data_IF_901014847146
#
_entry.id   IF_901014847146
#
_cell.length_a   1.000
_cell.length_b   1.000
_cell.length_c   1.000
_cell.angle_alpha   90.00
_cell.angle_beta   90.00
_cell.angle_gamma   90.00
#
_symmetry.space_group_name_H-M   'P 1'
#
loop_
_entity.id
_entity.type
_entity.pdbx_description
1 polymer ?
#
# COMPACT_ATOMS: atom_id res chain seq x y z
N UNK A 1 -31.00 16.91 -55.51
CA UNK A 1 -29.42 16.43 -55.86
C UNK A 1 -29.21 15.44 -54.32
N UNK A 2 -29.06 14.19 -54.84
CA UNK A 2 -28.97 13.32 -53.40
C UNK A 2 -27.20 12.81 -53.52
N UNK A 3 -26.73 12.15 -52.37
CA UNK A 3 -25.98 10.91 -52.44
C UNK A 3 -25.56 11.11 -50.91
N UNK A 4 -26.28 9.95 -50.08
CA UNK A 4 -26.10 9.33 -49.36
C UNK A 4 -25.05 8.32 -49.14
N UNK A 5 -24.07 8.25 -48.07
CA UNK A 5 -22.98 7.22 -48.37
C UNK A 5 -22.86 6.49 -46.36
N UNK A 6 -23.89 5.62 -46.72
CA UNK A 6 -23.56 4.38 -45.51
C UNK A 6 -23.07 3.63 -46.11
N UNK A 7 -22.71 2.57 -45.61
CA UNK A 7 -22.44 1.24 -46.37
C UNK A 7 -21.22 0.75 -46.90
N UNK A 8 -19.74 0.48 -46.27
CA UNK A 8 -19.02 -0.66 -46.34
C UNK A 8 -18.77 -1.12 -45.42
N UNK A 9 -19.70 -2.34 -45.31
CA UNK A 9 -19.22 -3.62 -45.29
C UNK A 9 -18.05 -4.24 -45.22
N UNK A 10 -17.61 -4.92 -43.83
CA UNK A 10 -17.67 -6.41 -43.88
C UNK A 10 -16.57 -6.98 -44.11
N UNK A 11 -15.53 -7.11 -42.87
CA UNK A 11 -14.00 -7.82 -42.56
C UNK A 11 -13.96 -8.39 -41.12
N UNK A 12 -14.70 -9.52 -40.82
CA UNK A 12 -15.50 -10.48 -41.37
C UNK A 12 -13.06 -11.43 -41.98
N UNK A 13 -12.52 -11.32 -40.84
CA UNK A 13 -12.01 -12.26 -40.76
C UNK A 13 -11.84 -12.53 -39.42
N UNK A 14 -11.93 -13.68 -38.65
CA UNK A 14 -11.78 -15.05 -38.79
C UNK A 14 -10.34 -14.94 -37.96
N UNK A 15 -10.11 -14.90 -36.78
CA UNK A 15 -8.52 -14.79 -36.51
C UNK A 15 -8.81 -15.85 -35.54
N UNK A 16 -9.16 -17.33 -35.59
CA UNK A 16 -9.67 -18.17 -34.58
C UNK A 16 -7.80 -18.97 -34.58
N UNK A 17 -6.61 -18.46 -33.33
CA UNK A 17 -5.95 -19.40 -33.64
C UNK A 17 -5.54 -19.32 -31.69
N UNK A 18 -6.33 -20.77 -31.59
CA UNK A 18 -5.42 -21.63 -30.78
C UNK A 18 -5.26 -21.57 -29.43
N UNK A 19 -6.16 -22.04 -27.86
CA UNK A 19 -6.14 -22.65 -26.85
C UNK A 19 -4.18 -23.67 -27.18
N UNK A 20 -3.24 -22.93 -26.30
CA UNK A 20 -2.47 -23.82 -25.91
C UNK A 20 -2.55 -24.31 -24.32
N UNK A 21 -2.67 -24.91 -24.14
CA UNK A 21 -2.87 -26.04 -22.38
C UNK A 21 -1.17 -26.38 -22.28
N UNK A 22 -0.87 -25.10 -21.67
CA UNK A 22 0.77 -25.53 -20.77
C UNK A 22 0.24 -26.44 -19.25
N UNK A 23 0.41 -27.76 -19.59
CA UNK A 23 0.61 -28.28 -18.38
C UNK A 23 1.61 -28.59 -17.76
N UNK A 24 2.09 -27.91 -16.71
CA UNK A 24 3.09 -28.35 -15.75
C UNK A 24 2.89 -28.61 -14.42
N UNK A 25 3.18 -30.16 -14.01
CA UNK A 25 3.15 -30.33 -12.63
C UNK A 25 3.66 -29.89 -11.85
N UNK A 26 3.87 -28.98 -11.03
CA UNK A 26 4.77 -28.66 -9.66
C UNK A 26 4.23 -29.50 -8.51
N UNK A 27 5.59 -30.38 -8.31
CA UNK A 27 5.52 -30.96 -7.11
C UNK A 27 5.13 -30.17 -5.82
N UNK A 28 4.02 -30.87 -4.99
CA UNK A 28 3.83 -30.63 -3.58
C UNK A 28 4.78 -30.90 -3.00
N UNK A 29 5.99 -30.21 -2.57
CA UNK A 29 7.21 -30.19 -1.37
C UNK A 29 7.01 -29.15 -0.65
N UNK A 30 6.43 -29.19 0.24
CA UNK A 30 6.29 -28.67 1.58
C UNK A 30 5.83 -29.08 2.88
N UNK A 31 6.98 -29.91 3.68
CA UNK A 31 7.77 -29.35 4.51
C UNK A 31 6.54 -28.81 5.75
N UNK A 32 7.39 -29.77 6.84
CA UNK A 32 6.11 -29.70 8.03
C UNK A 32 6.12 -27.97 8.41
N UNK A 33 4.90 -27.60 8.21
CA UNK A 33 4.51 -26.45 9.41
C UNK A 33 4.67 -26.67 10.72
N UNK A 34 6.07 -26.08 11.39
CA UNK A 34 5.87 -25.67 12.90
C UNK A 34 4.83 -25.01 12.73
N UNK A 35 3.87 -25.18 13.52
CA UNK A 35 2.56 -24.49 13.97
C UNK A 35 3.48 -23.73 14.89
N UNK A 36 4.24 -22.36 14.88
CA UNK A 36 4.37 -21.17 16.03
C UNK A 36 2.96 -20.80 16.58
N UNK A 37 2.76 -21.24 17.70
CA UNK A 37 1.75 -20.90 18.21
C UNK A 37 2.00 -19.41 18.74
N UNK A 38 1.79 -17.97 18.00
CA UNK A 38 2.19 -17.58 18.38
C UNK A 38 0.54 -16.90 18.88
N UNK A 39 0.30 -16.68 20.07
CA UNK A 39 -0.92 -16.09 20.66
C UNK A 39 -1.39 -15.17 20.48
N UNK A 40 -2.39 -14.82 20.25
CA UNK A 40 -3.09 -13.47 19.45
C UNK A 40 -2.48 -12.33 19.84
N UNK A 41 -1.70 -11.91 18.88
CA UNK A 41 -1.35 -10.27 18.96
C UNK A 41 -2.51 -10.06 18.45
N UNK A 42 -3.07 -9.39 19.61
CA UNK A 42 -4.22 -8.10 19.49
C UNK A 42 -3.67 -6.76 18.57
N UNK A 43 -4.34 -6.26 17.37
CA UNK A 43 -3.87 -5.28 16.70
C UNK A 43 -5.09 -4.47 16.96
N UNK A 44 -4.70 -2.95 17.19
CA UNK A 44 -5.74 -2.17 17.45
C UNK A 44 -6.61 -1.48 16.11
N UNK A 45 -5.67 -1.49 15.02
CA UNK A 45 -6.09 -1.81 13.50
C UNK A 45 -5.38 -2.54 12.83
N UNK A 46 -5.85 -2.97 12.25
CA UNK A 46 -5.86 -4.24 11.01
C UNK A 46 -6.57 -3.90 9.97
N UNK A 47 -6.57 -3.55 8.90
CA UNK A 47 -7.34 -3.24 8.01
C UNK A 47 -7.62 -4.37 6.87
N UNK A 48 -7.09 -5.37 6.47
CA UNK A 48 -6.37 -6.57 6.01
C UNK A 48 -6.41 -5.99 4.70
N UNK A 49 -5.68 -7.34 4.30
CA UNK A 49 -4.43 -7.46 3.18
C UNK A 49 -4.67 -6.90 1.49
N UNK A 50 -6.73 -7.02 1.64
CA UNK A 50 -6.85 -6.51 0.32
C UNK A 50 -7.51 -4.94 1.05
N UNK A 51 -7.56 -4.24 1.83
CA UNK A 51 -7.72 -2.93 1.88
C UNK A 51 -5.97 -2.34 1.62
N UNK A 52 -5.35 -3.01 2.65
CA UNK A 52 -4.07 -2.48 2.30
C UNK A 52 -3.39 -2.67 0.72
N UNK A 53 -3.90 -3.61 0.09
CA UNK A 53 -3.55 -3.21 -1.16
C UNK A 53 -4.22 -2.38 -1.92
N UNK A 54 -5.21 -1.91 -1.93
CA UNK A 54 -5.76 -1.01 -2.09
C UNK A 54 -5.10 0.15 -1.98
N UNK A 55 -5.54 0.67 -0.72
CA UNK A 55 -4.69 1.83 -0.01
C UNK A 55 -2.82 1.69 -1.09
N UNK A 56 -1.74 0.67 -0.95
CA UNK A 56 -1.15 1.05 -1.81
C UNK A 56 -0.92 1.39 -3.25
N UNK A 57 -1.63 1.13 -3.95
CA UNK A 57 -2.06 1.25 -5.01
C UNK A 57 -2.63 2.39 -5.02
N UNK A 58 -3.50 3.45 -4.23
CA UNK A 58 -3.64 4.79 -4.49
C UNK A 58 -2.38 5.48 -4.02
N UNK A 59 -1.66 5.36 -2.96
CA UNK A 59 -0.61 5.81 -2.67
C UNK A 59 0.33 5.79 -3.71
N UNK A 60 0.65 5.23 -4.42
CA UNK A 60 1.70 4.93 -5.71
C UNK A 60 1.10 5.93 -6.68
N UNK A 61 -0.45 6.14 -6.98
CA UNK A 61 -0.90 6.84 -7.64
C UNK A 61 -0.92 8.59 -7.24
N UNK A 62 -0.27 8.71 -6.18
CA UNK A 62 -0.07 10.15 -5.82
C UNK A 62 0.77 10.85 -6.91
N UNK A 63 1.26 12.28 -7.19
CA UNK A 63 2.16 12.87 -7.45
C UNK A 63 3.18 13.98 -6.33
N UNK A 64 4.08 14.08 -6.21
CA UNK A 64 4.45 15.05 -5.58
C UNK A 64 3.96 16.81 -6.15
N UNK A 65 3.67 17.51 -5.44
CA UNK A 65 3.07 18.88 -5.62
C UNK A 65 1.32 18.51 -5.43
N UNK A 66 1.01 17.19 -4.75
CA UNK A 66 -1.04 17.17 -4.47
C UNK A 66 -0.69 18.24 -3.14
N UNK A 67 -1.78 18.37 -3.60
CA UNK A 67 -2.40 19.18 -2.13
C UNK A 67 -2.69 18.49 -1.21
N UNK A 68 -3.23 18.64 0.25
CA UNK A 68 -3.65 17.74 1.04
C UNK A 68 -4.90 17.38 0.82
N UNK A 69 -6.15 17.92 0.09
CA UNK A 69 -7.42 18.05 -0.20
C UNK A 69 -7.07 16.91 -1.46
N UNK A 70 -6.73 17.22 -2.42
CA UNK A 70 -6.13 15.78 -3.46
C UNK A 70 -5.77 14.97 -3.15
N UNK A 71 -4.85 14.73 -2.09
CA UNK A 71 -4.42 13.35 -1.58
C UNK A 71 -5.69 13.10 -0.87
N UNK A 72 -6.38 13.67 0.48
CA UNK A 72 -7.63 12.88 0.94
C UNK A 72 -8.84 12.25 -0.15
N UNK A 73 -8.86 12.72 -1.37
CA UNK A 73 -9.57 12.99 -2.01
C UNK A 73 -9.27 11.40 -2.97
N UNK A 74 -8.20 11.07 -2.96
CA UNK A 74 -7.88 9.87 -3.49
C UNK A 74 -8.10 8.70 -2.78
N UNK A 75 -6.94 9.04 -1.26
CA UNK A 75 -6.72 8.11 -0.43
C UNK A 75 -7.81 7.93 0.43
N UNK A 76 -8.58 8.91 0.93
CA UNK A 76 -9.32 9.00 2.20
C UNK A 76 -8.75 9.85 3.18
N UNK A 77 -9.63 9.47 4.39
CA UNK A 77 -8.94 10.65 5.49
C UNK A 77 -7.69 9.50 5.73
N UNK A 78 -6.56 10.48 6.62
CA UNK A 78 -5.65 9.77 7.46
C UNK A 78 -6.18 9.17 8.83
N UNK A 79 -5.46 8.14 9.27
CA UNK A 79 -5.62 7.69 10.77
C UNK A 79 -4.86 8.70 11.81
N UNK A 80 -3.56 9.73 11.32
CA UNK A 80 -2.93 10.56 11.99
C UNK A 80 -2.89 11.69 10.68
N UNK A 81 -3.52 13.12 11.46
CA UNK A 81 -3.25 14.32 10.75
C UNK A 81 -2.11 15.10 11.87
N UNK A 82 -1.16 15.34 11.76
CA UNK A 82 0.24 16.32 12.48
C UNK A 82 0.47 17.62 11.60
N UNK A 83 0.24 18.36 12.63
CA UNK A 83 1.18 19.51 11.82
C UNK A 83 3.14 19.24 12.97
N UNK A 84 3.68 19.65 12.27
CA UNK A 84 5.01 18.98 12.38
C UNK A 84 5.64 20.56 13.00
N UNK A 85 5.52 21.28 13.86
CA UNK A 85 6.31 22.74 14.47
C UNK A 85 7.71 22.48 15.30
N UNK A 86 8.50 23.29 14.68
CA UNK A 86 9.95 23.64 14.69
C UNK A 86 9.84 23.57 16.61
N UNK A 87 11.33 23.62 17.27
CA UNK A 87 11.77 24.48 18.33
C UNK A 87 11.27 25.87 18.89
N UNK A 88 11.05 26.27 17.65
CA UNK A 88 10.63 28.35 18.05
C UNK A 88 9.50 27.98 17.78
N UNK A 89 8.32 26.85 17.65
CA UNK A 89 6.97 27.64 17.11
C UNK A 89 6.70 27.93 15.47
N UNK A 90 7.65 27.41 14.36
CA UNK A 90 7.63 27.73 13.12
C UNK A 90 7.03 26.46 12.47
N UNK A 91 5.83 26.36 11.82
CA UNK A 91 5.33 25.58 10.82
C UNK A 91 6.66 24.98 9.96
N UNK A 92 6.72 23.81 9.78
CA UNK A 92 7.89 22.99 9.36
C UNK A 92 7.01 22.76 7.98
N UNK A 93 6.34 21.48 8.49
CA UNK A 93 5.41 20.74 7.47
C UNK A 93 4.40 19.60 8.18
N UNK A 94 3.72 19.36 7.00
CA UNK A 94 2.14 18.31 7.90
C UNK A 94 2.29 17.22 7.46
N UNK A 95 2.59 16.14 8.17
CA UNK A 95 2.39 14.66 8.52
C UNK A 95 0.92 13.91 8.44
N UNK A 96 0.48 13.12 7.07
CA UNK A 96 -0.74 12.37 7.65
C UNK A 96 -0.10 11.10 7.75
N UNK A 97 -0.77 10.12 8.39
CA UNK A 97 -0.39 8.64 8.59
C UNK A 97 -1.63 7.95 8.23
N UNK A 98 -1.55 6.85 7.19
CA UNK A 98 -2.23 5.76 6.95
C UNK A 98 -2.20 4.43 7.20
N UNK A 99 -2.50 3.84 8.48
CA UNK A 99 -1.91 2.53 9.35
C UNK A 99 -2.77 1.29 8.64
N UNK A 100 -1.90 0.25 8.47
CA UNK A 100 -2.03 -0.45 7.73
C UNK A 100 -2.65 -1.75 8.89
N UNK A 101 -1.55 -1.57 9.89
CA UNK A 101 -2.08 -2.23 11.22
C UNK A 101 -0.91 -1.09 12.24
N UNK A 102 -1.93 -1.79 13.41
CA UNK A 102 -1.01 -0.94 14.93
C UNK A 102 -1.28 -1.96 16.03
N UNK A 103 0.31 -2.19 16.37
CA UNK A 103 -0.55 -2.75 17.88
C UNK A 103 -1.19 -2.47 18.94
N UNK A 104 -1.45 -2.99 20.07
CA UNK A 104 -2.50 -2.54 21.05
C UNK A 104 -1.60 -2.24 22.13
N UNK A 105 -0.38 -2.50 22.19
CA UNK A 105 0.85 -2.65 22.72
C UNK A 105 1.69 -1.55 23.33
N UNK A 106 1.00 -0.09 23.42
CA UNK A 106 1.84 1.11 23.05
C UNK A 106 3.08 1.43 23.75
N UNK A 107 3.70 0.45 23.73
CA UNK A 107 5.11 0.83 23.73
C UNK A 107 6.44 0.55 22.87
N UNK A 108 5.78 0.18 21.92
CA UNK A 108 6.51 -0.83 20.68
C UNK A 108 5.90 -0.68 19.40
N UNK A 109 6.38 0.31 18.67
CA UNK A 109 5.69 0.91 17.35
C UNK A 109 6.70 0.14 16.14
N UNK A 110 7.30 -0.70 16.63
CA UNK A 110 8.53 -1.62 16.06
C UNK A 110 7.36 -2.74 14.81
N UNK A 111 6.61 -3.01 15.54
CA UNK A 111 5.77 -3.79 14.61
C UNK A 111 4.37 -3.25 13.39
N UNK A 112 4.40 -2.03 14.20
CA UNK A 112 3.41 -0.88 13.06
C UNK A 112 3.65 -0.74 11.27
N UNK A 113 2.90 -0.87 10.63
CA UNK A 113 2.73 -0.83 9.43
C UNK A 113 1.69 0.15 9.11
N UNK A 114 2.69 1.61 8.43
CA UNK A 114 1.73 2.46 7.89
C UNK A 114 2.63 3.30 6.85
N UNK A 115 1.90 4.07 6.15
CA UNK A 115 2.43 4.80 4.88
C UNK A 115 2.29 6.50 5.62
N UNK A 116 3.44 7.40 5.51
CA UNK A 116 3.85 8.38 5.36
C UNK A 116 3.76 9.69 4.22
N UNK A 117 3.03 10.21 4.46
CA UNK A 117 2.99 11.47 3.75
C UNK A 117 3.24 12.90 4.17
N UNK A 118 4.27 13.07 3.46
CA UNK A 118 5.05 14.66 4.41
C UNK A 118 4.88 15.74 3.31
N UNK A 119 4.09 16.79 3.91
CA UNK A 119 4.02 18.29 2.86
C UNK A 119 5.03 19.10 3.62
N UNK A 120 4.73 20.18 3.04
CA UNK A 120 5.44 21.45 2.87
C UNK A 120 4.86 22.53 3.83
N UNK A 121 5.04 23.52 3.71
CA UNK A 121 4.35 25.09 3.67
C UNK A 121 3.39 25.35 3.47
N UNK A 122 3.20 24.81 1.86
CA UNK A 122 2.30 25.09 1.15
C UNK A 122 0.81 23.99 0.96
N UNK A 123 0.91 23.17 1.88
CA UNK A 123 0.28 22.11 1.75
C UNK A 123 0.49 20.73 0.44
N UNK A 124 1.56 20.82 0.25
CA UNK A 124 2.35 20.07 -1.12
C UNK A 124 2.90 18.98 -0.97
N UNK A 125 2.77 17.82 -1.27
CA UNK A 125 3.19 16.57 -1.47
C UNK A 125 4.63 16.36 -1.40
N UNK A 126 5.90 16.53 -0.11
CA UNK A 126 7.33 16.56 -0.76
C UNK A 126 7.58 15.23 -1.19
N UNK A 127 7.15 14.07 -0.03
CA UNK A 127 7.53 12.38 -0.02
C UNK A 127 6.59 11.31 0.56
N UNK A 128 7.03 10.63 0.17
CA UNK A 128 6.30 9.02 1.05
C UNK A 128 6.99 8.09 1.53
N UNK A 129 6.55 8.51 3.02
CA UNK A 129 7.43 7.43 3.63
C UNK A 129 6.50 5.70 3.38
N UNK A 130 7.40 4.62 3.65
CA UNK A 130 6.68 3.05 3.99
C UNK A 130 7.36 2.46 4.89
N UNK A 131 6.75 1.97 6.09
CA UNK A 131 6.78 1.51 7.38
C UNK A 131 6.47 0.26 6.48
N UNK A 132 6.37 -1.33 5.90
CA UNK A 132 5.36 -2.07 6.06
C UNK A 132 6.59 -3.63 6.33
N UNK A 133 7.23 -3.88 6.59
CA UNK A 133 7.81 -4.93 7.34
C UNK A 133 8.09 -4.91 9.26
N UNK A 134 7.72 -5.88 9.37
CA UNK A 134 7.64 -6.46 10.60
C UNK A 134 8.91 -6.63 11.33
N UNK A 135 9.87 -5.39 11.99
CA UNK A 135 10.66 -5.90 12.39
C UNK A 135 11.00 -6.91 13.22
N UNK A 136 10.98 -7.93 13.24
CA UNK A 136 11.00 -9.19 14.30
C UNK A 136 13.10 -8.77 13.85
N UNK A 137 13.27 -7.95 15.06
CA UNK A 137 14.93 -8.35 15.38
C UNK A 137 15.15 -10.23 15.88
N UNK A 138 16.14 -10.22 14.77
CA UNK A 138 16.59 -11.38 14.16
C UNK A 138 17.83 -11.69 15.47
N UNK A 139 17.71 -11.40 16.48
CA UNK A 139 19.02 -11.50 18.14
C UNK A 139 18.76 -12.37 18.45
N UNK A 140 18.45 -13.88 18.03
CA UNK A 140 18.71 -14.48 18.84
C UNK A 140 19.62 -15.96 17.83
N UNK A 141 20.48 -16.06 17.83
CA UNK A 141 21.82 -16.57 17.28
C UNK A 141 23.01 -15.71 17.30
N UNK A 142 23.93 -15.45 18.07
CA UNK A 142 25.52 -15.18 18.59
C UNK A 142 25.51 -15.60 19.79
N UNK A 143 25.18 -16.36 20.62
CA UNK A 143 25.79 -16.96 21.78
C UNK A 143 25.50 -18.74 22.37
N UNK A 144 26.15 -19.10 20.96
CA UNK A 144 27.25 -20.40 20.88
C UNK A 144 28.09 -20.27 20.57
N UNK A 145 29.35 -19.91 20.99
CA UNK A 145 31.55 -19.96 21.35
C UNK A 145 31.61 -20.94 22.74
#
# INVERSE_FOLDING_TARGET
MAEINRTSLLYLFAYMITITVFVVGNTCQANGAAIENQGPKSFYIDIGKKAETNLLRKVRSLKIGASVEEVKAVVGEPTEDQMLIGKKGEFHARLLRYYIRELDTGVNEIHDRYVSLYFDQANKLMSIGYKLTDQLESQANDQTK
#
